data_IF_259649737215
#
_entry.id   IF_259649737215
#
_cell.length_a   1.000
_cell.length_b   1.000
_cell.length_c   1.000
_cell.angle_alpha   90.00
_cell.angle_beta   90.00
_cell.angle_gamma   90.00
#
_symmetry.space_group_name_H-M   'P 1'
#
loop_
_entity.id
_entity.type
_entity.pdbx_description
1 polymer ?
#
# COMPACT_ATOMS: atom_id res chain seq x y z
N UNK A 1 16.85 21.44 -9.19
CA UNK A 1 16.12 20.16 -10.11
C UNK A 1 15.47 19.42 -8.61
N UNK A 2 14.65 19.51 -8.05
CA UNK A 2 13.87 18.83 -7.11
C UNK A 2 13.99 17.42 -7.31
N UNK A 3 14.36 16.94 -5.76
CA UNK A 3 14.69 15.43 -5.73
C UNK A 3 13.64 14.82 -6.12
N UNK A 4 12.59 15.22 -6.11
CA UNK A 4 11.42 14.11 -6.88
C UNK A 4 11.20 14.20 -8.30
N UNK A 5 12.06 15.38 -8.90
CA UNK A 5 12.44 15.05 -10.38
C UNK A 5 13.35 13.63 -11.13
N UNK A 6 14.35 14.00 -9.72
CA UNK A 6 15.65 13.42 -9.86
C UNK A 6 15.44 11.71 -9.61
N UNK A 7 14.78 10.91 -8.43
CA UNK A 7 14.95 10.03 -7.75
C UNK A 7 13.53 9.29 -7.83
N UNK A 8 12.27 10.40 -8.12
CA UNK A 8 10.67 10.07 -7.87
C UNK A 8 10.05 9.07 -9.03
N UNK A 9 9.56 7.94 -8.43
CA UNK A 9 9.01 7.41 -10.00
C UNK A 9 7.77 8.31 -10.70
N UNK A 10 8.09 7.76 -12.50
CA UNK A 10 7.03 8.71 -13.31
C UNK A 10 5.80 8.70 -13.47
N UNK A 11 4.93 9.03 -12.30
CA UNK A 11 3.52 8.60 -12.55
C UNK A 11 2.92 9.21 -13.51
N UNK A 12 3.30 10.39 -13.99
CA UNK A 12 2.60 10.80 -15.31
C UNK A 12 2.34 10.12 -16.38
N UNK A 13 3.41 9.20 -15.94
CA UNK A 13 3.32 7.93 -17.89
C UNK A 13 2.72 6.94 -17.30
N UNK A 14 2.10 6.23 -16.24
CA UNK A 14 1.09 5.31 -15.69
C UNK A 14 0.01 5.89 -16.17
N UNK A 15 -0.48 4.97 -17.09
CA UNK A 15 -2.44 4.89 -17.71
C UNK A 15 -2.49 3.89 -17.20
N UNK A 16 -2.36 2.86 -16.54
CA UNK A 16 -3.09 1.67 -15.94
C UNK A 16 -3.79 2.11 -14.47
N UNK A 17 -4.80 1.10 -14.53
CA UNK A 17 -5.43 1.12 -12.82
C UNK A 17 -4.22 0.84 -11.93
N UNK A 18 -4.87 1.57 -10.55
CA UNK A 18 -3.48 1.75 -9.33
C UNK A 18 -4.36 1.16 -8.33
N UNK A 19 -4.04 0.41 -7.72
CA UNK A 19 -4.21 0.25 -6.45
C UNK A 19 -3.36 0.48 -5.33
N UNK A 20 -3.22 1.39 -4.19
CA UNK A 20 -2.53 1.75 -2.88
C UNK A 20 -2.73 0.95 -1.68
N UNK A 21 -2.16 0.21 -1.16
CA UNK A 21 -2.34 -0.25 -0.04
C UNK A 21 -1.34 0.29 1.20
N UNK A 22 -1.59 0.63 2.38
CA UNK A 22 -0.65 1.48 3.32
C UNK A 22 -1.35 0.89 5.04
N UNK A 23 -0.28 0.76 5.27
CA UNK A 23 -0.22 1.06 6.87
C UNK A 23 -0.16 1.85 7.80
N UNK A 24 -1.24 2.97 8.38
CA UNK A 24 -0.82 3.74 8.95
C UNK A 24 -0.07 3.90 10.05
N UNK A 25 0.50 2.53 10.80
CA UNK A 25 1.30 2.34 12.18
C UNK A 25 2.91 1.71 11.36
N UNK A 26 2.76 1.66 10.08
CA UNK A 26 4.21 1.40 9.14
C UNK A 26 5.17 1.75 10.41
N UNK A 27 6.04 0.71 10.69
CA UNK A 27 7.22 1.05 11.82
C UNK A 27 8.33 1.07 10.76
N UNK A 28 8.37 0.58 9.23
CA UNK A 28 9.99 0.63 8.27
C UNK A 28 9.94 1.56 7.76
N UNK A 29 9.18 2.22 7.26
CA UNK A 29 8.68 4.08 6.63
C UNK A 29 7.37 4.22 6.88
N UNK A 30 7.31 5.68 6.56
CA UNK A 30 5.81 6.27 6.76
C UNK A 30 4.78 5.66 5.24
N UNK A 31 4.69 4.73 5.22
CA UNK A 31 3.92 4.04 3.82
C UNK A 31 2.59 4.92 3.56
N UNK A 32 1.67 5.09 4.75
CA UNK A 32 0.67 6.29 4.52
C UNK A 32 1.15 7.25 3.82
N UNK A 33 2.16 8.21 4.12
CA UNK A 33 2.75 9.72 3.84
C UNK A 33 2.67 9.23 2.09
N UNK A 34 3.63 8.24 1.78
CA UNK A 34 3.46 7.75 0.69
C UNK A 34 2.19 7.79 -0.56
N UNK A 35 1.76 6.59 0.06
CA UNK A 35 0.46 6.53 -0.28
C UNK A 35 -0.44 7.79 -0.99
N UNK A 36 -0.32 8.52 0.02
CA UNK A 36 -0.74 10.09 -0.03
C UNK A 36 0.02 10.75 -1.38
N UNK A 37 0.92 10.95 -0.84
CA UNK A 37 1.90 11.85 -2.50
C UNK A 37 1.71 10.39 -3.91
N UNK A 38 1.54 9.05 -4.19
CA UNK A 38 1.07 8.85 -4.85
C UNK A 38 0.22 9.29 -5.62
N UNK A 39 -1.48 9.36 -5.00
CA UNK A 39 -2.57 9.93 -5.16
C UNK A 39 -2.42 11.24 -5.73
N UNK A 40 -1.67 12.25 -4.85
CA UNK A 40 -1.44 14.06 -5.32
C UNK A 40 -0.71 13.84 -6.61
N UNK A 41 0.27 13.08 -7.02
CA UNK A 41 1.11 12.98 -8.01
C UNK A 41 0.09 12.46 -9.88
N UNK A 42 -0.56 11.67 -9.21
CA UNK A 42 -1.56 11.17 -10.05
C UNK A 42 -2.40 12.29 -10.48
N UNK A 43 -3.27 12.94 -9.53
CA UNK A 43 -4.19 13.82 -9.14
C UNK A 43 -3.90 15.12 -10.22
N UNK A 44 -2.62 15.57 -9.84
CA UNK A 44 -2.04 16.58 -10.33
C UNK A 44 -1.45 16.24 -12.16
N UNK A 45 -1.41 15.19 -12.28
CA UNK A 45 -1.42 14.64 -13.88
C UNK A 45 -2.43 14.76 -14.32
N UNK A 46 -3.82 14.57 -13.79
CA UNK A 46 -5.21 14.23 -14.73
C UNK A 46 -6.11 13.18 -14.73
N UNK A 47 -5.29 12.56 -13.54
CA UNK A 47 -4.99 11.25 -13.60
C UNK A 47 -6.17 10.02 -12.37
N UNK A 48 -7.11 11.40 -11.66
CA UNK A 48 -7.58 11.46 -10.41
C UNK A 48 -8.36 9.67 -10.50
N UNK A 49 -9.06 9.13 -11.51
CA UNK A 49 -9.98 8.38 -11.74
C UNK A 49 -9.49 6.31 -12.06
N UNK A 50 -8.06 6.70 -11.86
CA UNK A 50 -7.21 5.38 -11.92
C UNK A 50 -6.93 5.17 -10.86
N UNK A 51 -6.79 6.06 -9.62
CA UNK A 51 -6.19 6.00 -8.19
C UNK A 51 -7.04 5.58 -7.46
N UNK A 52 -6.91 4.63 -6.81
CA UNK A 52 -7.73 3.83 -5.04
C UNK A 52 -6.06 3.92 -4.48
N UNK A 53 -6.52 4.38 -3.43
CA UNK A 53 -5.82 4.38 -2.25
C UNK A 53 -6.60 3.70 -0.66
N UNK A 54 -6.32 2.94 0.06
CA UNK A 54 -6.66 2.58 1.09
C UNK A 54 -5.58 2.49 2.08
N UNK A 55 -5.52 2.77 3.36
CA UNK A 55 -4.57 2.99 4.71
C UNK A 55 -5.40 2.48 5.53
N UNK A 56 -4.76 1.46 6.21
CA UNK A 56 -5.44 0.53 6.87
C UNK A 56 -4.69 0.93 8.86
N UNK A 57 -5.74 1.10 9.77
CA UNK A 57 -5.59 1.25 10.97
C UNK A 57 -5.30 0.32 11.59
N UNK A 58 -4.44 0.93 12.75
CA UNK A 58 -4.18 -0.29 13.26
C UNK A 58 -3.01 -1.24 12.33
N UNK A 59 -2.79 -1.21 11.15
CA UNK A 59 -1.62 -1.86 10.61
C UNK A 59 -0.26 -1.16 10.66
N UNK A 60 0.70 -1.97 10.47
CA UNK A 60 1.98 -2.11 10.33
C UNK A 60 2.41 -2.35 8.94
N UNK A 61 4.09 -2.64 8.99
CA UNK A 61 4.13 -2.73 7.45
C UNK A 61 3.99 -4.23 6.76
N UNK A 62 3.61 -5.10 7.52
CA UNK A 62 3.12 -6.66 7.20
C UNK A 62 1.70 -6.59 7.24
N UNK A 63 0.99 -5.64 6.61
CA UNK A 63 -0.73 -5.94 6.22
C UNK A 63 -1.46 -6.44 5.01
N UNK A 64 0.07 -6.86 4.21
CA UNK A 64 -0.38 -7.84 2.99
C UNK A 64 -0.36 -9.48 3.55
N UNK A 65 0.12 -9.33 4.41
CA UNK A 65 0.07 -10.95 5.01
C UNK A 65 -1.42 -11.61 5.83
N UNK A 66 -1.71 -12.25 5.17
CA UNK A 66 -3.17 -12.76 5.06
C UNK A 66 -3.72 -13.74 6.90
N UNK A 67 -4.06 -13.12 7.64
CA UNK A 67 -4.21 -14.02 9.15
C UNK A 67 -2.88 -13.78 9.73
N UNK A 68 -2.34 -13.02 9.80
CA UNK A 68 -0.76 -12.80 10.35
C UNK A 68 -1.09 -11.29 11.60
N UNK A 69 -1.72 -12.26 12.74
CA UNK A 69 -1.94 -12.19 13.70
C UNK A 69 -1.46 -11.92 15.03
N UNK A 70 0.48 -12.61 14.92
CA UNK A 70 1.01 -13.05 16.30
C UNK A 70 1.88 -11.78 16.84
N UNK A 71 2.61 -12.19 17.60
CA UNK A 71 3.52 -11.06 18.07
C UNK A 71 5.06 -10.74 16.69
N UNK A 72 5.50 -11.25 16.14
CA UNK A 72 6.23 -11.73 14.97
C UNK A 72 5.56 -10.49 13.43
N UNK A 73 4.16 -10.10 14.08
CA UNK A 73 3.57 -8.97 13.28
C UNK A 73 4.56 -7.79 13.07
N UNK A 74 4.60 -7.48 14.17
CA UNK A 74 4.58 -5.69 14.79
C UNK A 74 6.56 -6.35 14.84
N UNK A 75 6.98 -7.06 14.62
CA UNK A 75 8.17 -7.12 15.52
C UNK A 75 8.98 -8.70 14.66
N UNK A 76 9.99 -8.26 14.33
CA UNK A 76 10.95 -9.29 14.14
C UNK A 76 12.56 -9.31 13.90
N UNK A 77 13.05 -10.13 13.58
CA UNK A 77 14.37 -10.48 12.97
C UNK A 77 15.26 -10.41 11.74
N UNK A 78 15.67 -9.39 11.18
CA UNK A 78 16.22 -9.26 9.50
C UNK A 78 17.60 -9.40 10.37
N UNK A 79 17.50 -11.08 9.13
CA UNK A 79 18.89 -11.34 9.04
C UNK A 79 19.85 -10.52 8.76
N UNK A 80 19.32 -9.90 7.39
CA UNK A 80 20.21 -8.93 6.19
C UNK A 80 20.72 -7.74 6.97
N UNK A 81 20.09 -7.36 8.15
CA UNK A 81 20.43 -5.79 9.22
C UNK A 81 21.14 -6.43 10.17
N UNK A 82 21.11 -7.98 10.28
CA UNK A 82 21.65 -8.56 11.62
C UNK A 82 21.04 -7.54 13.02
N UNK A 83 19.38 -7.61 13.25
CA UNK A 83 18.61 -6.85 14.38
C UNK A 83 17.31 -6.72 13.77
N UNK A 84 16.64 -6.70 15.39
CA UNK A 84 15.08 -6.60 15.23
C UNK A 84 14.58 -5.55 14.54
N UNK A 85 13.62 -5.74 13.64
CA UNK A 85 12.90 -4.58 13.10
C UNK A 85 11.42 -4.13 13.65
N UNK A 86 10.88 -3.25 13.88
CA UNK A 86 9.57 -3.09 14.26
C UNK A 86 8.85 -2.61 12.97
N UNK A 87 7.73 -3.96 13.44
CA UNK A 87 6.98 -3.55 11.89
C UNK A 87 6.13 -2.75 11.89
N UNK A 88 5.69 -2.39 13.49
CA UNK A 88 4.34 -1.47 13.39
C UNK A 88 3.17 -2.29 13.57
N UNK A 89 2.21 -1.11 13.90
CA UNK A 89 0.83 -2.02 14.04
C UNK A 89 0.38 -2.61 14.88
N UNK A 90 -0.29 -3.20 15.67
CA UNK A 90 -0.84 -3.76 16.77
C UNK A 90 -1.04 -5.92 15.95
N UNK A 91 -0.74 -6.70 16.21
CA UNK A 91 -1.23 -8.00 15.90
C UNK A 91 -2.71 -8.05 15.73
N UNK A 92 -3.55 -7.85 16.00
CA UNK A 92 -5.05 -7.49 15.47
C UNK A 92 -5.18 -7.02 14.41
N UNK A 93 -4.48 -5.60 14.91
CA UNK A 93 -4.95 -4.66 13.10
C UNK A 93 -4.18 -4.91 12.11
N UNK A 94 -2.88 -5.95 12.16
CA UNK A 94 -2.08 -6.64 11.29
C UNK A 94 -3.16 -7.79 10.79
N UNK A 95 -3.61 -8.44 11.57
CA UNK A 95 -4.43 -9.99 10.58
C UNK A 95 -5.63 -9.09 10.38
N UNK A 96 -6.60 -8.88 10.68
CA UNK A 96 -7.39 -7.53 9.79
C UNK A 96 -7.17 -6.92 8.90
N UNK A 97 -5.93 -5.89 8.86
CA UNK A 97 -5.51 -5.30 7.40
C UNK A 97 -5.62 -6.44 6.79
N UNK A 98 -4.73 -7.61 7.34
CA UNK A 98 -4.12 -8.77 5.96
C UNK A 98 -5.28 -9.29 4.92
N UNK A 99 -6.71 -9.98 5.86
CA UNK A 99 -8.21 -10.04 5.31
C UNK A 99 -8.35 -8.74 4.43
N UNK A 100 -8.65 -8.09 5.02
CA UNK A 100 -9.10 -6.63 4.19
C UNK A 100 -8.16 -6.36 2.93
N UNK A 101 -7.63 -6.20 3.13
CA UNK A 101 -6.24 -6.03 1.71
C UNK A 101 -6.32 -6.92 0.77
N UNK A 102 -6.19 -7.98 1.09
CA UNK A 102 -6.72 -9.21 0.29
C UNK A 102 -7.55 -8.66 -0.39
N UNK A 103 -8.79 -8.57 0.04
CA UNK A 103 -10.38 -8.30 -0.19
C UNK A 103 -10.14 -7.49 -1.33
N UNK A 104 -9.75 -6.36 -0.50
CA UNK A 104 -9.59 -5.01 -1.96
C UNK A 104 -8.52 -5.37 -2.84
N UNK A 105 -7.60 -6.35 -3.18
CA UNK A 105 -6.87 -6.94 -4.27
C UNK A 105 -7.75 -7.05 -5.21
N UNK A 106 -9.05 -8.39 -4.61
CA UNK A 106 -9.77 -8.96 -5.75
C UNK A 106 -10.67 -7.88 -6.10
N UNK A 107 -11.34 -7.55 -5.47
CA UNK A 107 -12.23 -6.13 -5.58
C UNK A 107 -12.24 -5.42 -6.66
N UNK A 108 -10.25 -4.83 -6.57
CA UNK A 108 -9.55 -4.05 -7.49
C UNK A 108 -9.88 -4.70 -9.05
N UNK A 109 -9.43 -5.71 -9.04
CA UNK A 109 -9.22 -6.55 -10.01
C UNK A 109 -10.35 -7.11 -10.73
N UNK A 110 -11.16 -7.60 -9.90
CA UNK A 110 -13.04 -7.76 -10.71
C UNK A 110 -12.90 -6.22 -11.61
N UNK A 111 -12.97 -5.83 -10.71
CA UNK A 111 -13.06 -4.12 -11.34
C UNK A 111 -13.07 -3.71 -12.19
N UNK A 112 -11.27 -4.03 -12.69
CA UNK A 112 -10.46 -3.39 -13.53
C UNK A 112 -11.07 -4.39 -15.02
N UNK A 113 -11.27 -5.89 -14.37
CA UNK A 113 -12.05 -6.77 -15.73
C UNK A 113 -13.16 -6.46 -16.64
N UNK A 114 -13.89 -5.94 -15.79
CA UNK A 114 -15.21 -5.56 -15.92
C UNK A 114 -15.33 -4.45 -16.65
N UNK A 115 -14.37 -3.36 -16.12
CA UNK A 115 -14.06 -2.04 -17.36
C UNK A 115 -13.50 -2.38 -18.47
N UNK A 116 -13.06 -3.17 -18.90
CA UNK A 116 -11.80 -3.72 -19.91
C UNK A 116 -12.98 -4.61 -20.87
N UNK A 117 -13.86 -5.30 -20.25
CA UNK A 117 -15.28 -6.25 -21.03
C UNK A 117 -15.77 -4.90 -21.67
N UNK A 118 -16.10 -3.88 -20.78
CA UNK A 118 -16.70 -3.27 -21.47
C UNK A 118 -17.03 -1.75 -22.16
N UNK A 119 -15.06 -1.37 -22.84
CA UNK A 119 -14.89 -0.78 -23.61
C UNK A 119 -14.24 -1.47 -24.84
N UNK A 120 -14.16 -2.86 -24.93
CA UNK A 120 -13.99 -3.59 -26.37
C UNK A 120 -15.15 -3.81 -26.91
#
# INVERSE_FOLDING_TARGET
>A
MSLEAEFGTAFGSIDVPILVLAGAEDGIWPSWISAERIRQRLVAAGKSDIVEVRTYPGAGHSLVSVGFGGPFSVFAYNPSLEGYMDFGGTPNGNCDAGFQSSRAVVEFLEAVDRSTQQGS
#
